data_IF_034079617646
#
_entry.id   IF_034079617646
#
_cell.length_a   1.000
_cell.length_b   1.000
_cell.length_c   1.000
_cell.angle_alpha   90.00
_cell.angle_beta   90.00
_cell.angle_gamma   90.00
#
_symmetry.space_group_name_H-M   'P 1'
#
loop_
_entity.id
_entity.type
_entity.pdbx_description
1 polymer ?
#
# COMPACT_ATOMS: atom_id res chain seq x y z
N UNK A 1 1.86 -23.81 -18.07
CA UNK A 1 2.09 -21.89 -17.43
C UNK A 1 2.07 -22.00 -15.86
N UNK A 2 2.96 -22.36 -15.39
CA UNK A 2 3.22 -22.24 -13.92
C UNK A 2 2.35 -20.83 -13.25
N UNK A 3 1.60 -20.71 -12.66
CA UNK A 3 1.23 -19.47 -11.85
C UNK A 3 2.26 -19.29 -10.48
N UNK A 4 2.93 -17.52 -11.02
CA UNK A 4 3.80 -17.71 -10.14
C UNK A 4 3.17 -17.40 -8.56
N UNK A 5 4.19 -17.16 -7.55
CA UNK A 5 3.79 -17.17 -6.40
C UNK A 5 3.32 -15.50 -6.02
N UNK A 6 4.08 -14.59 -7.02
CA UNK A 6 3.57 -13.32 -7.01
C UNK A 6 2.00 -12.99 -7.48
N UNK A 7 1.50 -13.90 -7.99
CA UNK A 7 0.44 -13.89 -8.59
C UNK A 7 -0.99 -14.16 -7.38
N UNK A 8 -0.25 -15.56 -6.67
CA UNK A 8 -1.08 -15.97 -5.30
C UNK A 8 -1.39 -14.59 -4.32
N UNK A 9 -0.18 -13.94 -4.09
CA UNK A 9 -0.02 -12.82 -3.42
C UNK A 9 -0.76 -12.09 -3.64
N UNK A 10 -0.87 -11.38 -4.87
CA UNK A 10 -2.27 -10.57 -5.48
C UNK A 10 -3.35 -10.61 -4.93
N UNK A 11 -4.02 -12.12 -5.44
CA UNK A 11 -4.58 -12.57 -5.24
C UNK A 11 -5.76 -12.84 -3.45
N UNK A 12 -4.50 -13.18 -2.48
CA UNK A 12 -4.60 -13.42 -1.57
C UNK A 12 -4.99 -11.43 -0.96
N UNK A 13 -4.03 -11.00 -1.44
CA UNK A 13 -4.15 -8.89 -1.25
C UNK A 13 -5.65 -8.77 -1.85
N UNK A 14 -6.26 -9.31 -2.84
CA UNK A 14 -7.47 -8.96 -3.42
C UNK A 14 -8.51 -9.13 -2.04
N UNK A 15 -8.12 -10.92 -2.04
CA UNK A 15 -9.18 -11.54 -1.29
C UNK A 15 -9.19 -10.80 0.24
N UNK A 16 -8.18 -10.61 0.97
CA UNK A 16 -7.93 -10.19 2.17
C UNK A 16 -8.24 -8.24 2.17
N UNK A 17 -8.57 -7.79 1.10
CA UNK A 17 -9.57 -6.05 0.68
C UNK A 17 -10.68 -6.38 0.93
N UNK A 18 -11.32 -7.37 -0.05
CA UNK A 18 -12.26 -7.76 0.07
C UNK A 18 -12.95 -8.11 1.21
N UNK A 19 -12.55 -8.95 2.12
CA UNK A 19 -13.09 -9.48 3.28
C UNK A 19 -13.15 -8.29 3.94
N UNK A 20 -12.06 -7.36 4.57
CA UNK A 20 -12.44 -6.21 5.31
C UNK A 20 -13.61 -5.43 4.87
N UNK A 21 -13.64 -5.10 3.51
CA UNK A 21 -14.92 -4.37 2.81
C UNK A 21 -15.95 -4.71 2.86
N UNK A 22 -16.05 -6.37 2.95
CA UNK A 22 -17.49 -6.73 3.16
C UNK A 22 -17.75 -6.89 4.55
N UNK A 23 -16.89 -7.22 4.97
CA UNK A 23 -17.04 -7.13 7.16
C UNK A 23 -17.39 -6.07 7.54
N UNK A 24 -16.89 -4.76 7.08
CA UNK A 24 -17.36 -2.87 7.28
C UNK A 24 -18.42 -2.69 6.34
N UNK A 25 -19.14 -3.28 5.51
CA UNK A 25 -20.16 -2.87 4.38
C UNK A 25 -19.81 -1.64 3.89
N UNK A 26 -18.79 -1.54 3.62
CA UNK A 26 -18.61 -0.35 3.23
C UNK A 26 -17.54 -0.45 1.20
N UNK A 27 -19.52 -0.68 0.80
CA UNK A 27 -19.47 -0.96 -0.79
C UNK A 27 -18.99 0.48 -1.59
N UNK A 28 -19.12 2.08 -1.32
CA UNK A 28 -18.38 3.18 -1.41
C UNK A 28 -16.95 2.56 -2.26
N UNK A 29 -16.62 1.88 -1.02
CA UNK A 29 -14.50 1.75 -1.25
C UNK A 29 -14.17 0.88 -2.63
N UNK A 30 -15.63 -0.32 -2.29
CA UNK A 30 -15.63 -1.41 -3.34
C UNK A 30 -15.51 -0.53 -4.61
N UNK A 31 -16.53 0.33 -4.77
CA UNK A 31 -17.18 0.79 -6.67
C UNK A 31 -15.83 1.60 -6.60
N UNK A 32 -15.37 2.46 -5.97
CA UNK A 32 -14.08 3.16 -6.30
C UNK A 32 -13.01 2.58 -6.35
N UNK A 33 -12.94 1.59 -5.69
CA UNK A 33 -11.42 0.42 -6.21
C UNK A 33 -11.77 0.10 -7.60
N UNK A 34 -13.14 -0.50 -8.32
CA UNK A 34 -13.29 -1.28 -9.22
C UNK A 34 -12.89 -0.37 -10.24
N UNK A 35 -14.20 0.81 -9.66
CA UNK A 35 -13.93 2.15 -10.82
C UNK A 35 -12.62 2.73 -11.13
N UNK A 36 -11.60 2.64 -10.66
CA UNK A 36 -10.14 2.92 -10.95
C UNK A 36 -9.28 1.89 -11.54
N UNK A 37 -9.57 0.85 -11.01
CA UNK A 37 -9.10 -0.87 -11.87
C UNK A 37 -9.60 -0.66 -13.07
N UNK A 38 -10.70 -0.30 -13.21
CA UNK A 38 -11.32 -0.52 -14.73
C UNK A 38 -10.61 0.89 -15.60
N UNK A 39 -10.83 2.24 -15.31
CA UNK A 39 -9.95 3.25 -15.97
C UNK A 39 -8.86 3.24 -15.91
N UNK A 40 -7.74 2.68 -14.94
CA UNK A 40 -6.14 2.53 -15.23
C UNK A 40 -6.37 1.72 -16.33
N UNK A 41 -7.11 0.53 -16.24
CA UNK A 41 -6.63 -0.66 -17.24
C UNK A 41 -7.35 -0.23 -18.38
N UNK A 42 -8.24 0.41 -18.20
CA UNK A 42 -8.40 1.42 -20.01
C UNK A 42 -7.52 2.36 -20.54
N UNK A 43 -6.86 2.99 -19.46
CA UNK A 43 -5.88 3.85 -19.59
C UNK A 43 -4.30 3.03 -20.47
N UNK A 44 -4.48 1.89 -19.69
CA UNK A 44 -3.31 1.14 -20.00
C UNK A 44 -2.96 -0.05 -21.21
N UNK A 45 -4.44 -0.06 -21.36
CA UNK A 45 -4.97 -0.29 -22.83
C UNK A 45 -4.33 0.71 -24.18
N UNK A 46 -4.74 1.70 -23.86
CA UNK A 46 -4.18 2.69 -24.85
C UNK A 46 -2.45 3.25 -24.81
N UNK A 47 -2.15 2.82 -23.60
CA UNK A 47 -0.87 3.23 -23.21
C UNK A 47 0.25 2.66 -23.47
N UNK A 48 0.05 1.17 -23.48
CA UNK A 48 0.59 0.26 -23.91
C UNK A 48 -0.06 -0.91 -24.01
N UNK A 49 -0.64 -1.15 -25.69
CA UNK A 49 -0.89 -2.21 -26.23
C UNK A 49 -0.47 -3.27 -26.50
N UNK A 50 -1.56 -4.54 -25.87
CA UNK A 50 -1.32 -5.64 -25.92
C UNK A 50 -0.33 -6.35 -24.70
N UNK A 51 0.64 -5.37 -23.48
CA UNK A 51 0.98 -5.67 -22.62
C UNK A 51 -0.27 -4.98 -21.33
N UNK A 52 -0.50 -4.02 -21.36
CA UNK A 52 -1.79 -3.75 -20.36
C UNK A 52 -3.10 -3.71 -20.74
N UNK A 53 -4.47 -3.65 -20.00
CA UNK A 53 -5.61 -4.15 -19.99
C UNK A 53 -6.54 -4.27 -19.30
N UNK A 54 -7.57 -4.71 -19.30
CA UNK A 54 -8.27 -5.36 -18.56
C UNK A 54 -8.25 -6.96 -18.80
N UNK A 55 -8.18 -7.65 -19.42
CA UNK A 55 -7.88 -8.43 -19.42
C UNK A 55 -5.77 -9.47 -19.40
N UNK A 56 -5.57 -8.15 -18.60
CA UNK A 56 -4.24 -8.31 -18.53
C UNK A 56 -3.94 -8.91 -17.10
N UNK A 57 -2.62 -9.26 -16.84
CA UNK A 57 -2.43 -9.80 -15.12
C UNK A 57 -1.56 -8.29 -14.66
N UNK A 58 -1.39 -7.16 -15.34
CA UNK A 58 -0.58 -6.27 -15.06
C UNK A 58 -1.40 -5.23 -14.05
N UNK A 59 -2.64 -4.87 -14.07
CA UNK A 59 -3.53 -3.97 -13.59
C UNK A 59 -3.87 -4.95 -11.96
N UNK A 60 -3.80 -6.23 -11.75
CA UNK A 60 -3.58 -7.27 -10.79
C UNK A 60 -2.53 -7.16 -9.84
N UNK A 61 -1.45 -6.46 -10.68
CA UNK A 61 0.02 -6.14 -9.52
C UNK A 61 -0.10 -4.79 -8.60
N UNK A 62 -0.93 -3.99 -9.27
CA UNK A 62 -0.92 -2.63 -8.17
C UNK A 62 -2.73 -2.06 -7.57
N UNK A 63 -2.66 -3.40 -6.96
CA UNK A 63 -4.04 -3.38 -6.33
C UNK A 63 -4.08 -2.17 -5.33
N UNK A 64 -3.22 -1.93 -4.43
CA UNK A 64 -2.56 -0.87 -3.41
C UNK A 64 -2.96 0.13 -4.30
N UNK A 65 -2.67 0.79 -4.98
CA UNK A 65 -3.06 1.92 -5.91
C UNK A 65 -4.40 2.28 -5.74
N UNK A 66 -5.02 1.83 -6.70
CA UNK A 66 -6.32 1.61 -6.44
C UNK A 66 -7.05 1.63 -4.63
N UNK A 67 -6.82 0.68 -4.05
CA UNK A 67 -7.08 0.75 -2.83
C UNK A 67 -6.50 2.40 -2.00
N UNK A 68 -5.85 3.02 -2.22
CA UNK A 68 -5.01 4.22 -1.19
C UNK A 68 -5.65 5.29 -1.75
N UNK A 69 -6.30 5.46 -3.03
CA UNK A 69 -7.00 6.28 -3.75
C UNK A 69 -8.02 6.22 -3.26
N UNK A 70 -9.11 4.66 -3.16
CA UNK A 70 -10.05 5.05 -2.48
C UNK A 70 -10.34 4.93 -1.38
N UNK A 71 -9.44 4.43 -0.33
CA UNK A 71 -9.02 5.00 0.83
C UNK A 71 -9.55 6.53 1.09
N UNK A 72 -9.78 7.48 0.46
CA UNK A 72 -9.79 8.74 0.25
C UNK A 72 -11.24 8.92 0.82
N UNK A 73 -12.23 7.83 0.47
CA UNK A 73 -13.41 7.81 0.52
C UNK A 73 -13.94 7.71 2.20
N UNK A 74 -12.88 6.66 1.91
CA UNK A 74 -13.18 5.83 3.84
C UNK A 74 -12.85 7.32 4.85
N UNK A 75 -11.57 7.90 4.44
CA UNK A 75 -10.77 8.89 5.31
C UNK A 75 -11.84 10.34 5.80
N UNK A 76 -12.59 10.53 4.66
CA UNK A 76 -13.91 11.16 4.59
C UNK A 76 -14.61 11.37 5.39
N UNK A 77 -15.09 9.91 4.98
CA UNK A 77 -16.72 9.73 5.50
C UNK A 77 -16.72 8.76 6.84
N UNK A 78 -15.47 7.96 6.97
CA UNK A 78 -16.01 7.41 8.51
C UNK A 78 -14.92 7.91 9.56
N UNK A 79 -13.76 8.43 8.99
CA UNK A 79 -12.75 9.09 10.46
C UNK A 79 -12.57 10.33 10.69
N UNK A 80 -13.39 10.36 11.82
CA UNK A 80 -13.54 11.80 12.52
C UNK A 80 -12.15 11.47 13.65
N UNK A 81 -11.99 12.73 14.10
CA UNK A 81 -11.36 13.13 15.52
C UNK A 81 -11.99 12.75 16.37
N UNK A 82 -11.73 12.38 17.72
CA UNK A 82 -12.35 11.63 18.87
C UNK A 82 -12.33 13.00 19.91
N UNK A 83 -13.07 12.81 20.55
CA UNK A 83 -14.21 14.50 21.29
C UNK A 83 -12.62 15.19 22.12
N UNK A 84 -11.50 14.26 22.51
CA UNK A 84 -10.55 14.84 23.09
C UNK A 84 -9.46 15.30 21.62
N UNK A 85 -9.71 15.35 20.31
CA UNK A 85 -8.82 15.94 19.66
C UNK A 85 -7.57 15.23 19.27
N UNK A 86 -7.19 14.68 20.14
CA UNK A 86 -6.04 13.90 20.02
C UNK A 86 -5.52 12.67 19.19
N UNK A 87 -7.20 11.86 19.27
CA UNK A 87 -6.73 10.86 18.14
C UNK A 87 -7.69 10.99 17.41
N UNK A 88 -7.66 10.33 16.25
CA UNK A 88 -8.20 9.61 14.89
C UNK A 88 -8.76 8.52 14.81
N UNK A 89 -10.63 8.34 14.43
CA UNK A 89 -10.50 6.82 14.99
C UNK A 89 -12.01 6.93 13.39
N UNK A 90 -11.79 5.32 13.01
CA UNK A 90 -12.65 5.31 11.58
C UNK A 90 -14.00 4.30 12.43
N UNK A 91 -14.50 4.42 13.59
CA UNK A 91 -15.70 3.37 13.89
C UNK A 91 -14.69 2.33 14.58
N UNK A 92 -15.39 1.60 14.64
CA UNK A 92 -15.42 0.11 15.07
C UNK A 92 -14.64 -1.17 13.75
N UNK A 93 -14.02 -0.74 12.90
CA UNK A 93 -13.53 -1.39 12.06
C UNK A 93 -12.02 -1.58 11.91
N UNK A 94 -11.64 -2.07 12.73
CA UNK A 94 -10.16 -1.87 13.12
C UNK A 94 -9.75 -2.14 12.10
N UNK A 95 -9.77 -3.72 11.50
CA UNK A 95 -9.09 -4.16 10.68
C UNK A 95 -8.93 -3.57 9.31
N UNK A 96 -10.32 -2.68 9.00
CA UNK A 96 -10.35 -2.28 7.44
C UNK A 96 -9.39 -0.48 7.88
N UNK A 97 -9.81 -0.36 9.07
CA UNK A 97 -8.92 1.09 8.95
C UNK A 97 -7.11 0.84 9.47
N UNK A 98 -6.54 0.30 10.24
CA UNK A 98 -5.44 -0.62 9.88
C UNK A 98 -4.69 -0.75 8.27
N UNK A 99 -5.83 -1.19 7.87
CA UNK A 99 -5.32 -1.71 6.42
C UNK A 99 -5.36 -0.55 5.84
N UNK A 100 -6.71 0.41 5.43
CA UNK A 100 -6.41 1.91 4.88
C UNK A 100 -5.12 2.63 5.34
N UNK A 101 -4.53 2.82 6.79
CA UNK A 101 -4.08 3.54 7.00
C UNK A 101 -2.75 3.29 6.84
N UNK A 102 -2.86 2.41 6.93
CA UNK A 102 -0.99 1.20 6.80
C UNK A 102 -0.78 1.59 5.25
N UNK A 103 -1.46 1.74 3.92
CA UNK A 103 -1.07 1.39 2.93
C UNK A 103 -1.10 3.02 1.93
N UNK A 104 -1.95 3.76 2.89
CA UNK A 104 -1.80 5.24 2.77
C UNK A 104 -0.27 5.49 3.12
N UNK A 105 0.29 5.02 4.36
CA UNK A 105 1.63 5.73 5.25
C UNK A 105 2.28 5.06 4.37
N UNK A 106 2.32 3.71 3.66
CA UNK A 106 3.14 2.89 2.31
C UNK A 106 3.18 3.76 1.62
N UNK A 107 2.52 4.07 0.68
CA UNK A 107 2.43 4.94 -0.65
C UNK A 107 3.11 6.47 -0.35
N UNK A 108 3.02 6.92 0.78
CA UNK A 108 3.80 8.41 1.29
C UNK A 108 5.54 7.99 1.30
N UNK A 109 5.82 6.88 2.10
CA UNK A 109 6.74 6.44 2.51
C UNK A 109 7.71 6.05 0.63
N UNK A 110 6.45 5.64 -0.24
CA UNK A 110 7.13 5.18 -1.33
C UNK A 110 7.51 6.19 -2.82
N UNK A 111 6.32 7.24 -2.86
CA UNK A 111 6.63 8.89 -3.00
C UNK A 111 7.75 9.26 -2.70
N UNK A 112 8.23 9.55 -1.61
CA UNK A 112 8.84 9.89 -0.47
C UNK A 112 9.91 9.54 -1.64
N UNK A 113 10.36 8.23 -1.18
CA UNK A 113 11.65 7.55 -1.57
C UNK A 113 11.82 7.98 -3.22
N UNK A 114 10.79 7.56 -4.16
CA UNK A 114 10.93 7.76 -5.32
C UNK A 114 11.37 9.28 -5.81
N UNK A 115 10.91 10.43 -4.81
CA UNK A 115 11.74 11.61 -4.82
C UNK A 115 12.77 12.03 -4.51
N UNK A 116 13.30 11.16 -3.75
CA UNK A 116 14.91 10.89 -2.91
C UNK A 116 15.48 10.06 -4.00
N UNK A 117 15.24 9.35 -5.08
CA UNK A 117 15.71 8.85 -5.59
C UNK A 117 15.64 9.52 -7.44
N UNK A 118 14.94 10.23 -7.88
CA UNK A 118 14.53 11.53 -8.58
C UNK A 118 15.49 12.82 -8.80
N UNK A 119 15.68 13.64 -7.37
CA UNK A 119 16.61 14.78 -7.20
C UNK A 119 17.40 14.41 -6.11
N UNK A 120 17.76 13.73 -6.07
CA UNK A 120 19.36 13.17 -4.95
C UNK A 120 19.95 12.16 -5.95
N UNK A 121 19.97 11.19 -6.24
CA UNK A 121 20.82 10.08 -7.08
C UNK A 121 21.48 10.55 -8.69
N UNK A 122 22.29 10.34 -8.58
CA UNK A 122 22.91 10.83 -10.13
C UNK A 122 22.49 9.54 -10.67
N UNK A 123 22.30 9.92 -11.94
CA UNK A 123 21.85 9.17 -13.17
C UNK A 123 22.26 7.88 -13.08
N UNK A 124 23.51 7.40 -12.95
CA UNK A 124 24.02 6.26 -13.28
C UNK A 124 23.45 5.17 -11.96
N UNK A 125 23.55 5.80 -10.58
CA UNK A 125 22.62 5.22 -9.53
C UNK A 125 21.17 4.96 -9.45
N UNK A 126 20.30 6.11 -10.17
CA UNK A 126 19.13 6.17 -9.92
C UNK A 126 18.24 4.74 -10.87
N UNK A 127 18.81 4.28 -11.95
CA UNK A 127 18.66 3.54 -12.71
C UNK A 127 17.97 2.30 -11.70
N UNK A 128 19.15 1.61 -11.11
CA UNK A 128 18.98 0.84 -10.42
C UNK A 128 18.01 1.07 -9.21
N UNK A 129 18.34 2.03 -8.62
CA UNK A 129 17.07 2.34 -7.33
C UNK A 129 15.74 2.42 -8.12
N UNK A 130 15.35 3.33 -9.13
CA UNK A 130 14.23 3.00 -10.00
C UNK A 130 14.01 1.58 -10.07
N UNK A 131 14.35 0.77 -10.97
CA UNK A 131 14.03 -0.47 -10.77
C UNK A 131 13.68 -1.24 -10.00
N UNK A 132 14.34 -1.15 -8.89
CA UNK A 132 13.95 -2.01 -7.15
C UNK A 132 12.58 -0.75 -6.85
N UNK A 133 12.76 0.09 -6.90
CA UNK A 133 11.25 0.68 -6.70
C UNK A 133 10.48 0.26 -7.19
N UNK A 134 10.30 -0.20 -8.91
CA UNK A 134 9.16 -0.50 -9.51
C UNK A 134 9.08 -1.66 -8.97
N UNK A 135 10.17 -2.61 -8.69
CA UNK A 135 9.59 -3.91 -8.12
C UNK A 135 9.08 -4.56 -6.78
N UNK A 136 8.78 -3.22 -6.02
CA UNK A 136 8.59 -3.31 -4.76
C UNK A 136 7.14 -2.43 -5.28
N UNK A 137 6.76 -1.96 -6.12
CA UNK A 137 5.63 -1.16 -6.01
C UNK A 137 4.60 -2.04 -7.40
N UNK A 138 5.21 -2.48 -8.00
CA UNK A 138 4.57 -3.39 -9.25
C UNK A 138 4.92 -4.31 -10.16
N UNK A 139 6.22 -4.62 -9.95
CA UNK A 139 6.52 -6.17 -10.49
C UNK A 139 5.89 -7.56 -9.40
N UNK A 140 6.31 -7.15 -8.19
CA UNK A 140 6.53 -7.88 -7.08
C UNK A 140 5.78 -7.78 -5.60
N UNK A 141 4.34 -8.13 -5.55
CA UNK A 141 2.91 -7.61 -5.30
C UNK A 141 3.58 -8.40 -3.53
N UNK A 142 4.29 -9.43 -4.00
CA UNK A 142 4.62 -9.94 -2.07
C UNK A 142 5.54 -8.77 -1.47
N UNK A 143 6.24 -7.68 -1.73
CA UNK A 143 6.52 -7.16 -1.19
C UNK A 143 6.02 -5.89 -0.34
N UNK A 144 4.81 -5.50 -1.53
CA UNK A 144 4.28 -4.59 -0.65
C UNK A 144 3.06 -5.20 0.30
N UNK A 145 2.75 -6.08 -0.07
CA UNK A 145 2.18 -6.95 1.41
C UNK A 145 2.47 -7.12 2.23
N UNK A 146 4.01 -8.31 2.21
CA UNK A 146 4.38 -8.07 3.49
C UNK A 146 4.85 -7.07 4.12
N UNK A 147 5.52 -6.07 4.21
CA UNK A 147 5.69 -4.65 4.03
C UNK A 147 4.13 -3.73 4.44
N UNK A 148 3.89 -3.88 3.70
CA UNK A 148 1.95 -3.53 4.69
C UNK A 148 1.76 -4.69 5.83
N UNK A 149 1.71 -5.61 5.42
CA UNK A 149 1.26 -6.41 6.61
C UNK A 149 2.05 -6.12 8.22
N UNK A 150 3.17 -6.27 7.98
CA UNK A 150 4.54 -5.76 8.91
C UNK A 150 4.37 -3.74 9.95
N UNK A 151 4.08 -3.37 9.37
CA UNK A 151 3.27 -1.92 9.42
C UNK A 151 1.92 -2.22 10.10
N UNK A 152 1.16 -2.79 9.51
CA UNK A 152 -0.32 -3.27 10.31
C UNK A 152 -0.09 -3.91 12.12
N UNK A 153 0.86 -5.01 11.67
CA UNK A 153 1.00 -5.40 13.04
C UNK A 153 1.70 -4.80 13.68
N UNK A 154 2.82 -3.56 13.36
CA UNK A 154 3.22 -2.68 14.59
C UNK A 154 2.61 -1.77 14.80
N UNK A 155 1.05 -0.91 13.89
CA UNK A 155 0.24 -0.24 14.82
C UNK A 155 -0.26 -0.78 15.85
N UNK A 156 -1.17 -2.08 15.31
CA UNK A 156 -1.86 -3.26 15.96
C UNK A 156 -1.16 -3.09 17.51
N UNK A 157 0.35 -4.01 17.66
CA UNK A 157 0.99 -3.98 18.71
C UNK A 157 1.43 -2.77 19.52
N UNK A 158 1.47 -1.22 19.03
CA UNK A 158 1.54 -0.49 19.40
C UNK A 158 0.45 0.00 20.11
N UNK A 159 -0.85 -0.18 19.25
CA UNK A 159 -2.35 0.75 20.40
C UNK A 159 -2.49 -0.51 21.22
N UNK A 160 -2.51 -1.91 20.58
CA UNK A 160 -3.71 -2.68 21.92
C UNK A 160 -2.47 -3.44 22.66
N UNK A 161 -1.60 -3.37 22.67
CA UNK A 161 -0.87 -3.98 23.46
C UNK A 161 0.34 -3.08 24.51
N UNK A 162 0.66 -2.27 23.53
CA UNK A 162 1.58 -1.53 24.54
C UNK A 162 0.36 -0.26 25.21
N UNK A 163 -0.52 0.34 24.42
CA UNK A 163 -1.45 1.31 24.74
C UNK A 163 -2.60 1.17 25.43
N UNK A 164 -2.79 -0.18 24.99
CA UNK A 164 -4.63 -0.65 25.83
C UNK A 164 -5.37 -0.23 25.04
N UNK A 165 -5.45 0.58 24.05
CA UNK A 165 -6.19 1.17 23.20
C UNK A 165 -7.01 0.40 22.05
N UNK A 166 -8.08 0.97 21.59
CA UNK A 166 -8.50 0.39 20.25
C UNK A 166 -7.64 0.51 18.73
N UNK A 167 -7.54 -0.91 18.45
CA UNK A 167 -6.60 -0.64 17.02
C UNK A 167 -7.36 0.13 15.68
N UNK A 168 -8.37 0.78 15.88
CA UNK A 168 -8.49 1.77 15.50
C UNK A 168 -8.63 3.52 15.42
N UNK A 169 -8.12 3.39 16.35
CA UNK A 169 -7.57 4.83 16.86
C UNK A 169 -5.76 4.74 16.75
N UNK A 170 -5.68 6.23 15.98
CA UNK A 170 -4.11 6.82 15.22
C UNK A 170 -3.95 8.10 15.76
N UNK A 171 -2.74 8.35 15.97
CA UNK A 171 -2.33 9.23 16.56
C UNK A 171 -1.41 10.49 15.16
N UNK A 172 -1.00 11.60 15.43
CA UNK A 172 -0.47 12.27 14.70
C UNK A 172 1.18 11.52 14.66
N UNK A 173 1.29 11.23 15.92
CA UNK A 173 2.60 10.88 15.86
C UNK A 173 2.84 9.61 15.71
N UNK A 174 2.03 8.79 16.21
CA UNK A 174 1.92 6.94 15.32
C UNK A 174 2.06 7.09 13.95
N UNK A 175 1.57 8.52 13.20
CA UNK A 175 1.36 8.36 11.55
C UNK A 175 2.96 8.29 11.51
N UNK A 176 3.61 9.64 11.81
CA UNK A 176 5.16 10.17 11.66
C UNK A 176 5.90 8.85 12.05
N UNK A 177 6.10 8.43 13.12
CA UNK A 177 6.33 7.22 13.21
C UNK A 177 6.38 6.14 12.33
N UNK A 178 5.05 5.92 11.99
CA UNK A 178 4.81 4.77 10.94
C UNK A 178 5.06 5.09 9.61
N UNK A 179 5.26 6.33 9.39
CA UNK A 179 6.11 6.68 8.18
C UNK A 179 7.40 6.30 7.79
N UNK A 180 8.18 7.09 9.06
CA UNK A 180 9.66 6.96 9.30
C UNK A 180 9.96 5.06 9.05
N UNK A 181 9.18 4.49 9.87
CA UNK A 181 9.07 2.80 9.40
C UNK A 181 9.05 2.31 8.19
N UNK A 182 8.17 3.07 7.21
CA UNK A 182 7.80 2.40 6.04
C UNK A 182 8.71 2.94 5.46
N UNK A 183 9.41 4.06 5.45
CA UNK A 183 10.82 4.50 4.60
C UNK A 183 11.82 3.54 4.49
N UNK A 184 12.64 3.59 5.83
CA UNK A 184 12.95 2.37 5.85
C UNK A 184 12.94 1.02 5.72
N UNK A 185 11.92 0.96 5.99
CA UNK A 185 11.46 -0.73 5.53
C UNK A 185 11.56 -0.53 4.05
N UNK A 186 11.27 0.12 3.33
CA UNK A 186 11.17 0.01 1.72
C UNK A 186 12.03 0.43 1.06
N UNK A 187 13.71 1.43 2.00
CA UNK A 187 14.61 1.55 1.66
C UNK A 187 15.85 0.36 1.48
N UNK A 188 15.22 -0.18 2.97
CA UNK A 188 16.05 -1.73 3.25
C UNK A 188 15.69 -2.71 1.84
N UNK A 189 14.63 -2.94 2.23
CA UNK A 189 13.73 -3.97 0.82
C UNK A 189 14.66 -3.22 -0.63
N UNK A 190 14.56 -2.23 -0.77
CA UNK A 190 15.48 -1.74 -2.65
C UNK A 190 16.60 -1.83 -2.52
N UNK A 191 17.38 -1.33 -1.00
CA UNK A 191 18.58 -1.83 -1.34
C UNK A 191 19.43 -3.30 -1.42
N UNK A 192 18.37 -4.38 -0.90
CA UNK A 192 18.88 -5.47 -1.21
C UNK A 192 18.41 -6.14 -2.34
N UNK A 193 17.57 -5.43 -3.25
CA UNK A 193 17.38 -5.51 -4.50
C UNK A 193 18.05 -5.30 -5.32
N UNK A 194 18.71 -3.98 -5.09
CA UNK A 194 20.24 -3.44 -5.71
C UNK A 194 21.21 -4.25 -5.43
N UNK A 195 21.76 -4.91 -4.38
CA UNK A 195 23.05 -5.93 -4.34
C UNK A 195 22.26 -7.15 -4.57
N UNK A 196 21.27 -7.98 -4.82
CA UNK A 196 20.82 -8.68 -5.51
C UNK A 196 21.26 -9.47 -6.93
N UNK A 197 21.26 -7.60 -7.37
CA UNK A 197 21.63 -7.62 -9.03
C UNK A 197 23.59 -7.92 -8.82
N UNK A 198 24.23 -7.52 -7.95
CA UNK A 198 25.98 -7.20 -7.83
C UNK A 198 26.52 -8.54 -7.83
N UNK A 199 25.68 -9.33 -7.46
CA UNK A 199 26.50 -10.94 -6.99
C UNK A 199 26.42 -11.30 -8.04
N UNK A 200 26.93 -10.65 -9.72
CA UNK A 200 27.17 -11.79 -10.53
C UNK A 200 28.48 -11.04 -11.02
#
# INVERSE_FOLDING_TARGET
MMVSLDFWFAVAYAAVSLAFIFRAQRFQWLWATVLLWLGISALGARLLPGMWGFTHTGPLFIPHFYLTIASIFFFIDDCSKTEDKKFWSAGEYAGLTLFAVSNVVMTLAFVFLAGVVYFILPLAGSVFAWAALLKIYALKPIYWFVLQGVLMLVFYLHRVVVCRQSAALFSATQLQMGWLVAVVMQAVVAMALIFERGGY
#
